data_IF_914814136538
#
_entry.id   IF_914814136538
#
_cell.length_a   1.000
_cell.length_b   1.000
_cell.length_c   1.000
_cell.angle_alpha   90.00
_cell.angle_beta   90.00
_cell.angle_gamma   90.00
#
_symmetry.space_group_name_H-M   'P 1'
#
loop_
_entity.id
_entity.type
_entity.pdbx_description
1 polymer ?
#
# COMPACT_ATOMS: atom_id res chain seq x y z
N UNK A 1 -9.68 5.50 -12.59
CA UNK A 1 -9.52 5.90 -11.03
C UNK A 1 -8.03 5.62 -10.32
N UNK A 2 -7.59 6.64 -10.05
CA UNK A 2 -6.68 6.80 -9.01
C UNK A 2 -6.49 6.09 -7.90
N UNK A 3 -6.19 4.76 -7.42
CA UNK A 3 -6.13 4.41 -6.08
C UNK A 3 -3.94 4.43 -5.30
N UNK A 4 -4.25 4.59 -4.11
CA UNK A 4 -2.90 4.72 -3.57
C UNK A 4 -3.00 3.51 -2.57
N UNK A 5 -1.82 2.94 -2.79
CA UNK A 5 -2.22 1.38 -1.45
C UNK A 5 -0.53 1.82 -0.31
N UNK A 6 -1.01 2.04 0.96
CA UNK A 6 -0.05 2.07 1.87
C UNK A 6 0.48 0.94 2.33
N UNK A 7 1.44 0.73 2.10
CA UNK A 7 2.12 -1.15 2.15
C UNK A 7 1.87 -1.84 1.31
N UNK A 8 3.14 -2.82 1.60
CA UNK A 8 3.12 -3.56 0.63
C UNK A 8 3.62 -4.92 1.20
N UNK A 9 3.35 -5.52 2.28
CA UNK A 9 2.73 -6.27 2.90
C UNK A 9 1.77 -7.28 1.78
N UNK A 10 1.93 -8.72 2.63
CA UNK A 10 0.72 -9.27 1.72
C UNK A 10 -0.79 -8.88 1.66
N UNK A 11 -1.65 -8.21 2.42
CA UNK A 11 -2.66 -7.51 2.22
C UNK A 11 -2.59 -6.22 1.09
N UNK A 12 -1.76 -5.21 1.32
CA UNK A 12 -1.42 -4.01 0.45
C UNK A 12 -1.18 -4.87 -1.12
N UNK A 13 -0.45 -6.02 -1.23
CA UNK A 13 0.09 -6.56 -2.09
C UNK A 13 -1.19 -7.07 -3.02
N UNK A 14 -1.55 -7.25 -2.67
CA UNK A 14 -3.18 -8.48 -2.59
C UNK A 14 -4.03 -7.44 -3.28
N UNK A 15 -4.19 -6.36 -2.56
CA UNK A 15 -5.30 -5.29 -3.11
C UNK A 15 -4.17 -4.36 -3.73
N UNK A 16 -3.30 -4.55 -4.17
CA UNK A 16 -3.04 -3.13 -5.77
C UNK A 16 -3.00 -4.38 -6.24
N UNK A 17 -2.79 -5.78 -6.72
CA UNK A 17 -2.69 -6.55 -8.03
C UNK A 17 -4.02 -6.16 -8.27
N UNK A 18 -5.16 -6.66 -7.63
CA UNK A 18 -6.33 -6.76 -8.00
C UNK A 18 -6.76 -5.60 -8.62
N UNK A 19 -6.33 -4.35 -7.80
CA UNK A 19 -7.61 -2.86 -8.19
C UNK A 19 -6.55 -2.67 -9.33
N UNK A 20 -5.24 -2.52 -9.76
CA UNK A 20 -4.64 -2.51 -11.20
C UNK A 20 -4.89 -3.13 -12.38
N UNK A 21 -5.56 -3.69 -12.15
CA UNK A 21 -6.22 -5.01 -13.38
C UNK A 21 -6.50 -3.78 -14.16
N UNK A 22 -7.51 -2.68 -13.27
CA UNK A 22 -8.84 -2.00 -14.01
C UNK A 22 -8.35 -0.31 -13.55
N UNK A 23 -7.65 -0.26 -12.18
CA UNK A 23 -7.21 0.92 -11.96
C UNK A 23 -5.52 1.32 -12.38
N UNK A 24 -5.48 2.86 -12.28
CA UNK A 24 -4.20 3.04 -11.88
C UNK A 24 -3.93 3.30 -10.29
N UNK A 25 -3.07 2.77 -9.80
CA UNK A 25 -2.93 1.97 -8.67
C UNK A 25 -1.02 2.06 -8.22
N UNK A 26 -0.47 2.93 -7.21
CA UNK A 26 0.27 3.44 -6.86
C UNK A 26 0.36 3.12 -5.56
N UNK A 27 1.61 2.24 -5.36
CA UNK A 27 1.91 1.61 -4.19
C UNK A 27 2.64 2.10 -3.11
N UNK A 28 2.80 2.35 -1.80
CA UNK A 28 4.05 3.54 -1.28
C UNK A 28 4.47 2.24 -0.06
N UNK A 29 5.46 2.62 0.09
CA UNK A 29 6.33 1.94 1.13
C UNK A 29 7.60 3.03 0.93
N UNK A 30 8.22 2.42 2.62
CA UNK A 30 9.27 3.35 3.23
C UNK A 30 10.62 2.55 3.26
N UNK A 31 10.70 1.34 2.47
CA UNK A 31 11.60 0.04 2.02
C UNK A 31 12.23 1.11 1.02
N UNK A 32 12.96 1.40 0.04
CA UNK A 32 13.27 1.48 -1.34
C UNK A 32 13.56 0.04 -2.24
N UNK A 33 13.93 -0.96 -1.22
CA UNK A 33 14.42 -2.20 -2.41
C UNK A 33 12.64 -3.04 -2.40
N UNK A 34 11.59 -2.55 -1.78
CA UNK A 34 10.15 -3.33 -1.84
C UNK A 34 10.17 -2.62 -3.01
N UNK A 35 9.87 -0.97 -3.23
CA UNK A 35 9.76 -0.25 -4.26
C UNK A 35 10.47 -0.49 -5.72
N UNK A 36 11.55 -0.73 -5.81
CA UNK A 36 12.14 -0.87 -7.10
C UNK A 36 11.40 -2.54 -7.19
N UNK A 37 11.43 -3.47 -6.90
CA UNK A 37 10.70 -4.42 -7.05
C UNK A 37 9.27 -4.69 -7.82
N UNK A 38 8.65 -3.75 -7.12
CA UNK A 38 7.69 -3.69 -7.73
C UNK A 38 7.99 -3.03 -8.95
N UNK A 39 8.18 -1.91 -9.30
CA UNK A 39 8.73 -1.56 -10.03
C UNK A 39 8.99 -2.08 -11.33
N UNK A 40 10.17 -3.10 -11.18
CA UNK A 40 10.38 -4.16 -11.71
C UNK A 40 9.61 -5.31 -12.23
N UNK A 41 8.32 -5.36 -11.56
CA UNK A 41 7.27 -6.20 -11.95
C UNK A 41 7.61 -8.08 -10.89
N UNK A 42 8.34 -7.26 -9.70
CA UNK A 42 8.49 -8.19 -9.22
C UNK A 42 8.02 -8.68 -7.73
N UNK A 43 7.74 -9.47 -6.89
CA UNK A 43 6.88 -9.47 -5.95
C UNK A 43 7.75 -9.03 -4.56
N UNK A 44 7.60 -8.26 -3.64
CA UNK A 44 8.34 -7.99 -2.66
C UNK A 44 8.00 -8.80 -1.20
N UNK A 45 6.74 -9.74 -1.94
CA UNK A 45 7.17 -11.05 -0.79
C UNK A 45 6.56 -12.11 -1.26
N UNK A 46 6.68 -13.54 -0.79
CA UNK A 46 6.90 -14.40 -1.39
C UNK A 46 5.37 -15.20 -1.49
N UNK A 47 4.46 -14.98 -2.48
CA UNK A 47 3.50 -15.37 -3.03
C UNK A 47 2.81 -15.20 -4.33
N UNK A 48 2.27 -16.89 -4.25
CA UNK A 48 2.61 -17.35 -5.81
C UNK A 48 1.35 -16.69 -6.55
N UNK A 49 0.03 -16.00 -5.97
CA UNK A 49 -0.86 -15.20 -6.81
C UNK A 49 0.04 -14.01 -7.17
N UNK A 50 0.39 -12.98 -5.95
CA UNK A 50 1.02 -11.76 -6.24
C UNK A 50 1.83 -12.20 -7.26
N UNK A 51 2.88 -12.73 -7.38
CA UNK A 51 4.33 -12.83 -8.19
C UNK A 51 3.59 -13.58 -9.82
N UNK A 52 2.37 -14.00 -9.74
CA UNK A 52 2.10 -14.47 -11.13
C UNK A 52 1.23 -13.39 -11.65
N UNK A 53 0.92 -12.72 -10.54
CA UNK A 53 -0.24 -11.35 -11.37
C UNK A 53 1.29 -10.49 -12.06
N UNK A 54 1.78 -9.92 -11.10
CA UNK A 54 2.95 -9.07 -11.46
C UNK A 54 3.82 -9.64 -12.82
N UNK A 55 3.72 -10.53 -13.06
CA UNK A 55 4.57 -11.44 -14.13
C UNK A 55 3.51 -11.36 -15.29
N UNK A 56 2.50 -12.04 -15.27
CA UNK A 56 1.63 -12.01 -16.16
C UNK A 56 0.47 -11.25 -16.71
N UNK A 57 -0.09 -10.39 -15.72
CA UNK A 57 -0.89 -9.56 -16.30
C UNK A 57 -0.55 -8.23 -16.53
N UNK A 58 -1.35 -7.42 -16.98
CA UNK A 58 -0.68 -6.02 -17.45
C UNK A 58 -1.12 -5.17 -16.51
N UNK A 59 -0.85 -4.68 -15.60
CA UNK A 59 -1.38 -3.95 -14.35
C UNK A 59 -0.96 -2.82 -14.43
N UNK A 60 -1.61 -1.66 -14.31
CA UNK A 60 -0.96 -0.13 -14.29
C UNK A 60 -0.74 0.19 -12.70
N UNK A 61 0.51 -0.49 -12.18
CA UNK A 61 0.80 -0.42 -11.20
C UNK A 61 2.20 0.20 -11.05
N UNK A 62 2.39 1.18 -10.38
CA UNK A 62 3.95 1.49 -9.81
C UNK A 62 3.86 1.87 -7.97
N UNK A 63 5.44 1.83 -8.06
CA UNK A 63 5.75 2.22 -6.74
C UNK A 63 6.72 3.54 -6.32
N UNK A 64 5.90 3.98 -4.77
CA UNK A 64 7.09 5.04 -4.42
C UNK A 64 7.23 4.99 -2.91
N UNK A 65 8.36 5.96 -3.12
CA UNK A 65 8.56 6.37 -1.76
C UNK A 65 7.90 7.67 -1.29
N UNK A 66 7.22 8.30 -2.23
CA UNK A 66 7.06 9.87 -1.54
C UNK A 66 5.60 9.39 -1.55
N UNK A 67 4.98 8.98 -0.56
CA UNK A 67 3.45 9.27 0.14
C UNK A 67 2.77 10.26 -0.23
N UNK A 68 3.53 11.43 0.08
CA UNK A 68 2.68 12.52 -0.67
C UNK A 68 2.23 12.79 -1.48
N UNK A 69 2.78 12.43 -2.41
CA UNK A 69 2.75 12.52 -3.96
C UNK A 69 1.28 11.47 -4.53
N UNK A 70 1.92 10.39 -4.06
CA UNK A 70 1.12 8.97 -4.29
C UNK A 70 -0.50 9.62 -4.08
N UNK A 71 -1.04 10.13 -2.99
CA UNK A 71 -2.14 10.27 -1.95
C UNK A 71 -2.33 12.00 -2.52
N UNK A 72 -2.04 12.52 -2.76
CA UNK A 72 -2.24 13.96 -3.33
C UNK A 72 -3.36 13.70 -4.79
N UNK A 73 -2.95 13.16 -5.81
CA UNK A 73 -4.02 12.83 -6.94
C UNK A 73 -4.86 11.35 -6.46
N UNK A 74 -5.16 10.76 -5.65
CA UNK A 74 -5.54 9.65 -5.23
C UNK A 74 -6.93 10.01 -5.21
N UNK A 75 -7.98 9.11 -5.89
CA UNK A 75 -9.33 9.51 -5.45
C UNK A 75 -9.47 8.10 -4.42
N UNK A 76 -9.05 7.26 -3.48
CA UNK A 76 -9.19 6.42 -2.60
C UNK A 76 -7.27 6.05 -2.23
N UNK A 77 -7.08 5.84 -0.99
CA UNK A 77 -6.14 5.37 -0.47
C UNK A 77 -6.59 4.44 0.61
N UNK A 78 -5.91 2.88 -0.19
CA UNK A 78 -6.06 1.59 1.03
C UNK A 78 -4.78 2.05 2.18
N UNK A 79 -5.33 1.75 3.38
CA UNK A 79 -4.09 1.85 4.49
C UNK A 79 -4.08 -0.05 4.68
N UNK A 80 -3.16 -0.48 3.95
CA UNK A 80 -1.99 -1.89 4.70
C UNK A 80 -1.12 -1.82 5.25
N UNK A 81 -0.97 -0.75 6.04
CA UNK A 81 0.16 -0.58 6.67
C UNK A 81 0.20 -1.57 8.01
N UNK A 82 1.16 -2.47 8.49
CA UNK A 82 0.97 -3.31 9.37
C UNK A 82 0.77 -2.55 10.69
N UNK A 83 0.40 -3.23 11.55
CA UNK A 83 -0.10 -2.82 12.94
C UNK A 83 1.14 -3.83 13.92
N UNK A 84 1.74 -3.44 14.58
CA UNK A 84 2.65 -4.20 15.61
C UNK A 84 1.86 -4.45 16.89
N UNK A 85 2.32 -5.78 17.20
CA UNK A 85 1.50 -5.68 18.61
C UNK A 85 2.61 -6.05 19.67
N UNK A 86 2.74 -5.02 20.56
CA UNK A 86 3.92 -5.67 21.82
C UNK A 86 3.46 -6.22 22.83
N UNK A 87 4.29 -7.12 22.75
CA UNK A 87 3.57 -7.96 24.03
C UNK A 87 3.81 -7.55 25.14
N UNK A 88 5.09 -6.84 25.31
CA UNK A 88 5.85 -6.49 26.74
C UNK A 88 4.88 -5.17 26.81
N UNK A 89 4.21 -4.52 26.57
CA UNK A 89 3.50 -3.16 26.60
C UNK A 89 1.58 -3.77 26.30
N UNK A 90 1.60 -5.18 25.81
CA UNK A 90 0.64 -5.38 25.83
C UNK A 90 -0.90 -4.67 25.11
N UNK A 91 -0.17 -3.83 23.61
CA UNK A 91 -1.42 -2.82 22.83
C UNK A 91 -0.46 -3.11 21.56
N UNK A 92 -1.43 -2.74 20.60
CA UNK A 92 -0.90 -2.71 19.10
C UNK A 92 -0.61 -1.25 18.35
N UNK A 93 0.27 -1.38 18.23
CA UNK A 93 1.04 -0.01 17.31
C UNK A 93 0.29 0.66 16.19
N UNK A 94 -0.35 1.10 16.51
CA UNK A 94 -1.08 2.13 15.27
C UNK A 94 -0.71 3.47 14.78
N UNK A 95 0.71 3.48 15.34
CA UNK A 95 1.18 4.69 14.17
C UNK A 95 1.43 4.77 13.04
N UNK A 96 2.11 3.93 12.58
CA UNK A 96 2.09 3.73 10.87
C UNK A 96 0.81 4.32 10.14
N UNK A 97 -0.18 3.36 10.95
CA UNK A 97 -1.87 3.85 10.47
C UNK A 97 -2.08 5.51 10.21
N UNK A 98 -1.70 5.86 11.41
CA UNK A 98 -1.50 7.18 11.93
C UNK A 98 -1.39 8.34 11.19
N UNK A 99 0.27 8.03 10.97
CA UNK A 99 1.30 8.80 10.24
C UNK A 99 0.26 8.98 8.84
N UNK A 100 0.29 7.49 8.20
CA UNK A 100 -0.91 7.65 6.83
C UNK A 100 -1.62 8.48 6.85
N UNK A 101 -2.80 8.31 7.75
CA UNK A 101 -4.08 9.54 7.53
C UNK A 101 -3.77 10.70 8.20
N UNK A 102 -2.76 11.08 8.65
CA UNK A 102 -2.31 12.72 8.96
C UNK A 102 -1.61 13.16 7.08
N UNK A 103 -1.12 12.07 7.21
CA UNK A 103 -0.10 12.92 5.37
C UNK A 103 -0.99 13.24 4.67
N UNK A 104 -2.48 11.91 4.56
CA UNK A 104 -3.19 12.07 3.53
C UNK A 104 -4.68 13.35 3.82
N UNK A 105 -4.62 13.90 4.79
CA UNK A 105 -5.57 15.04 5.42
C UNK A 105 -4.47 15.75 5.02
N UNK A 106 -3.23 16.09 4.97
CA UNK A 106 -2.18 17.23 4.63
C UNK A 106 -2.33 17.51 3.40
N UNK A 107 -2.58 16.25 2.61
CA UNK A 107 -2.44 16.14 0.94
C UNK A 107 -3.64 16.51 -0.15
N UNK A 108 -4.74 15.66 1.06
CA UNK A 108 -5.34 15.28 -0.09
C UNK A 108 -6.81 15.00 0.54
N UNK A 109 -7.48 16.03 1.66
CA UNK A 109 -8.38 15.87 2.44
C UNK A 109 -9.80 15.22 2.03
N UNK A 110 -10.13 15.66 0.18
CA UNK A 110 -11.07 14.73 0.50
C UNK A 110 -10.64 13.01 -0.45
N UNK A 111 -9.70 12.59 -0.14
CA UNK A 111 -9.45 11.66 -0.63
C UNK A 111 -10.45 10.62 0.30
N UNK A 112 -10.64 9.34 -0.24
CA UNK A 112 -11.72 8.23 0.43
C UNK A 112 -10.57 7.07 1.10
N UNK A 113 -10.44 6.98 2.37
CA UNK A 113 -9.44 6.33 3.66
C UNK A 113 -10.08 4.87 3.21
N UNK A 114 -9.37 4.04 3.76
CA UNK A 114 -10.14 2.49 3.52
C UNK A 114 -8.59 1.63 3.99
N UNK A 115 -9.39 1.62 5.72
CA UNK A 115 -8.46 0.62 6.57
C UNK A 115 -8.25 -0.37 6.26
N UNK A 116 -6.97 -1.56 5.60
CA UNK A 116 -7.58 -3.08 5.70
C UNK A 116 -6.30 -2.71 6.42
N UNK A 117 -6.27 -2.98 7.49
CA UNK A 117 -4.90 -3.75 8.67
C UNK A 117 -5.49 -5.10 9.14
N UNK A 118 -4.12 -5.77 9.58
CA UNK A 118 -4.42 -7.39 9.83
C UNK A 118 -4.48 -6.84 11.40
N UNK A 119 -4.92 -7.32 12.15
CA UNK A 119 -5.23 -7.55 13.43
C UNK A 119 -4.69 -9.10 13.96
N UNK A 120 -3.94 -9.00 14.61
CA UNK A 120 -4.03 -10.36 15.14
C UNK A 120 -4.29 -11.08 16.48
#
# INVERSE_FOLDING_TARGET
MNIAVAGTGYVGMSIATLLAQHNHVTAVDVIPEKVEKINNKISPIQDDYIEKYLAEKDLDLTATLDGAAAYKDADFVVIAAPTNYDPQKNFFDTHHIEDVIDLVLSVNPDAVMVIKSTIP
#
